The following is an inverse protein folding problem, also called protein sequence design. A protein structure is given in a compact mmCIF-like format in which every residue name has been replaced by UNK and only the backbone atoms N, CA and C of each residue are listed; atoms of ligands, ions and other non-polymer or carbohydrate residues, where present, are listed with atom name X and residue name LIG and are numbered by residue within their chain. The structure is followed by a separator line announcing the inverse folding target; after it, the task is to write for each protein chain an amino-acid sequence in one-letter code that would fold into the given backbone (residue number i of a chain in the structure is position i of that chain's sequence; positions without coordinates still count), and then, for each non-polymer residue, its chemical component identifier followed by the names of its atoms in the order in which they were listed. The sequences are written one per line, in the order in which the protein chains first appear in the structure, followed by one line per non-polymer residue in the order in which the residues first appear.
data_IF_855359365964
#
_entry.id   IF_855359365964
#
_cell.length_a   1.000
_cell.length_b   1.000
_cell.length_c   1.000
_cell.angle_alpha   90.00
_cell.angle_beta   90.00
_cell.angle_gamma   90.00
#
_symmetry.space_group_name_H-M   'P 1'
#
loop_
_entity.id
_entity.type
_entity.pdbx_description
1 polymer ?
#
# COMPACT_ATOMS: atom_id res chain seq x y z
N UNK A 1 0.25 20.84 21.63
CA UNK A 1 0.64 20.26 20.01
C UNK A 1 0.14 18.68 19.79
N UNK A 2 -0.52 18.54 18.72
CA UNK A 2 -0.95 17.40 18.37
C UNK A 2 -0.04 16.95 17.17
N UNK A 3 0.27 15.42 18.09
CA UNK A 3 1.27 14.63 16.61
C UNK A 3 0.57 14.60 15.55
N UNK A 4 1.42 14.77 14.66
CA UNK A 4 1.39 14.91 13.32
C UNK A 4 1.68 13.23 13.07
N UNK A 5 0.46 12.72 12.79
CA UNK A 5 0.21 11.08 12.03
C UNK A 5 1.26 10.74 11.51
N UNK A 6 2.19 9.56 11.26
CA UNK A 6 2.85 9.65 10.42
C UNK A 6 2.39 9.46 8.86
N UNK A 7 2.61 9.48 7.93
CA UNK A 7 2.08 9.53 6.29
C UNK A 7 2.70 8.48 5.80
N UNK A 8 1.74 7.21 5.41
CA UNK A 8 2.37 5.82 4.74
C UNK A 8 1.69 5.93 3.11
N UNK A 9 2.25 5.38 2.33
CA UNK A 9 2.24 4.91 1.09
C UNK A 9 2.41 3.84 1.49
N UNK A 10 1.58 2.95 0.64
CA UNK A 10 1.28 1.40 0.55
C UNK A 10 1.27 0.99 -0.75
N UNK A 11 1.66 -0.75 -1.21
CA UNK A 11 1.76 -0.74 -2.39
C UNK A 11 1.63 -2.26 -2.15
N UNK A 12 0.36 -3.18 -2.71
CA UNK A 12 -0.11 -4.05 -2.82
C UNK A 12 0.47 -4.99 -3.97
N UNK A 13 1.48 -6.38 -3.88
CA UNK A 13 2.10 -6.99 -4.74
C UNK A 13 1.12 -8.15 -5.17
N UNK A 14 0.88 -8.67 -6.58
CA UNK A 14 -0.14 -9.74 -7.25
C UNK A 14 -0.57 -9.61 -8.25
N UNK A 15 -0.28 -10.46 -9.06
CA UNK A 15 -0.95 -10.45 -10.32
C UNK A 15 -2.27 -11.24 -10.27
N UNK A 16 -2.65 -11.84 -9.40
CA UNK A 16 -3.76 -12.19 -9.47
C UNK A 16 -4.65 -11.67 -8.54
N UNK A 17 -4.33 -10.66 -8.10
CA UNK A 17 -5.38 -9.31 -7.85
C UNK A 17 -5.61 -8.40 -8.61
N UNK A 18 -4.81 -8.63 -9.61
CA UNK A 18 -4.95 -7.45 -10.98
C UNK A 18 -5.68 -7.81 -11.91
N UNK A 19 -5.33 -9.54 -11.71
CA UNK A 19 -6.24 -10.42 -12.70
C UNK A 19 -7.42 -10.77 -12.26
N UNK A 20 -8.27 -10.22 -11.01
CA UNK A 20 -9.37 -10.51 -10.47
C UNK A 20 -9.22 -12.05 -9.95
N UNK A 21 -8.44 -13.06 -10.35
CA UNK A 21 -8.29 -13.82 -9.53
C UNK A 21 -8.31 -14.45 -8.52
N UNK A 22 -7.90 -13.48 -7.30
CA UNK A 22 -8.14 -13.09 -5.83
C UNK A 22 -8.63 -11.90 -5.88
N UNK A 23 -9.69 -11.74 -4.76
CA UNK A 23 -10.28 -10.58 -4.01
C UNK A 23 -9.01 -10.72 -2.77
N UNK A 24 -8.81 -9.13 -3.01
CA UNK A 24 -7.81 -7.74 -2.31
C UNK A 24 -8.43 -7.93 -0.79
N UNK A 25 -7.72 -9.01 0.33
CA UNK A 25 -8.30 -9.14 1.87
C UNK A 25 -7.09 -8.18 2.36
N UNK A 26 -5.75 -7.83 1.49
CA UNK A 26 -4.51 -7.41 2.54
C UNK A 26 -4.49 -5.62 2.80
N UNK A 27 -5.66 -5.16 1.62
CA UNK A 27 -5.67 -3.57 1.50
C UNK A 27 -6.80 -3.01 2.39
N UNK A 28 -7.87 -3.72 3.12
CA UNK A 28 -8.49 -3.61 4.09
C UNK A 28 -8.10 -3.49 5.36
N UNK A 29 -7.46 -4.97 5.52
CA UNK A 29 -6.66 -5.38 7.02
C UNK A 29 -5.52 -4.43 7.04
N UNK A 30 -4.69 -3.77 6.16
CA UNK A 30 -3.62 -2.98 6.52
C UNK A 30 -4.09 -1.33 6.57
N UNK A 31 -4.87 -1.53 6.23
CA UNK A 31 -5.76 0.24 6.00
C UNK A 31 -6.34 0.52 7.92
N UNK A 32 -6.67 -0.51 8.12
CA UNK A 32 -7.52 -1.12 9.79
C UNK A 32 -6.10 -1.01 10.85
N UNK A 33 -5.16 -1.86 10.17
CA UNK A 33 -4.14 -2.23 10.83
C UNK A 33 -3.33 -0.21 11.16
N UNK A 34 -3.35 -0.04 10.43
CA UNK A 34 -2.23 1.68 10.00
C UNK A 34 -3.14 2.66 10.78
N UNK A 35 -4.72 2.96 10.64
CA UNK A 35 -5.58 3.66 11.57
C UNK A 35 -5.29 2.78 12.98
N UNK A 36 -5.39 2.08 13.44
CA UNK A 36 -5.18 1.59 14.95
C UNK A 36 -4.01 1.72 15.54
N UNK A 37 -2.81 2.32 14.75
CA UNK A 37 -1.19 2.67 14.88
C UNK A 37 -1.15 4.20 14.95
N UNK A 38 -2.17 4.68 14.38
CA UNK A 38 -1.80 6.39 14.06
C UNK A 38 -0.92 6.85 12.95
N UNK A 39 -1.47 5.66 12.10
CA UNK A 39 -0.80 6.17 10.61
C UNK A 39 -1.85 6.62 9.67
N UNK A 40 -1.48 7.64 8.53
CA UNK A 40 -2.34 8.36 7.91
C UNK A 40 -2.46 7.82 6.38
N UNK A 41 -2.23 6.84 6.24
CA UNK A 41 -2.77 6.19 4.81
C UNK A 41 -3.13 7.09 3.80
N UNK A 42 -1.81 7.92 2.89
CA UNK A 42 -2.45 8.76 1.99
C UNK A 42 -2.18 8.26 0.45
N UNK A 43 -1.75 7.40 0.19
CA UNK A 43 -1.89 6.56 -1.41
C UNK A 43 -2.21 4.84 -0.80
N UNK A 44 -2.58 4.16 -1.76
CA UNK A 44 -2.23 2.47 -1.92
C UNK A 44 -2.45 2.30 -3.02
N UNK A 45 -1.82 1.55 -3.88
CA UNK A 45 -1.20 0.96 -5.25
C UNK A 45 -1.52 -0.67 -5.15
N UNK A 46 -1.63 -0.96 -6.40
CA UNK A 46 -1.56 -2.70 -6.67
C UNK A 46 -0.77 -2.57 -7.61
N UNK A 47 0.21 -3.26 -7.91
CA UNK A 47 0.87 -3.94 -9.03
C UNK A 47 1.27 -5.37 -9.28
N UNK A 48 1.77 -5.94 -9.63
CA UNK A 48 2.12 -6.92 -10.70
C UNK A 48 3.43 -7.50 -10.00
N UNK A 49 3.58 -8.80 -9.98
CA UNK A 49 5.08 -9.57 -9.55
C UNK A 49 6.37 -9.20 -9.86
N UNK A 50 6.76 -8.34 -10.72
CA UNK A 50 7.92 -8.19 -11.53
C UNK A 50 8.76 -6.86 -10.72
N UNK A 51 9.89 -7.76 -10.45
CA UNK A 51 10.55 -6.61 -9.83
C UNK A 51 10.58 -4.89 -10.19
N UNK A 52 11.07 -4.75 -11.57
CA UNK A 52 11.01 -3.36 -12.11
C UNK A 52 9.97 -2.35 -11.76
N UNK A 53 8.33 -3.21 -11.53
CA UNK A 53 7.37 -2.33 -11.26
C UNK A 53 7.49 -2.51 -9.78
N UNK A 54 7.88 -3.11 -8.93
CA UNK A 54 7.42 -3.06 -7.20
C UNK A 54 8.70 -1.60 -7.48
N UNK A 55 9.49 -1.72 -7.88
CA UNK A 55 10.92 -0.65 -7.77
C UNK A 55 10.79 0.60 -7.99
N UNK A 56 9.87 0.50 -9.17
CA UNK A 56 9.37 1.84 -9.76
C UNK A 56 8.48 2.63 -9.03
N UNK A 57 7.57 1.78 -8.53
CA UNK A 57 6.21 1.78 -7.68
C UNK A 57 7.02 2.40 -6.02
N UNK A 58 7.72 1.79 -5.73
CA UNK A 58 8.33 2.16 -4.23
C UNK A 58 9.10 3.74 -4.34
N UNK A 59 9.56 3.51 -5.57
CA UNK A 59 10.88 4.80 -5.62
C UNK A 59 9.67 6.07 -5.97
N UNK A 60 8.78 5.88 -6.61
CA UNK A 60 7.46 6.62 -6.94
C UNK A 60 7.25 7.28 -5.49
N UNK A 61 7.38 6.64 -4.45
CA UNK A 61 6.87 7.00 -2.52
C UNK A 61 8.09 7.58 -2.31
N UNK A 62 9.18 7.49 -2.48
CA UNK A 62 10.43 8.00 -1.13
C UNK A 62 10.44 9.17 -1.62
N UNK A 63 9.55 10.28 -1.57
CA UNK A 63 10.18 12.13 -1.16
C UNK A 63 10.89 11.82 -0.10
#
# INVERSE_FOLDING_TARGET
MGQTSPTVGAVIIGDEILSEKVKDTNSPRLIRALRRRGGSLRRLSVVGDRLDEIGREVRSRAA
#
